data_IF_230297956834
#
_entry.id   IF_230297956834
#
_cell.length_a   1.000
_cell.length_b   1.000
_cell.length_c   1.000
_cell.angle_alpha   90.00
_cell.angle_beta   90.00
_cell.angle_gamma   90.00
#
_symmetry.space_group_name_H-M   'P 1'
#
loop_
_entity.id
_entity.type
_entity.pdbx_description
1 polymer ?
#
# COMPACT_ATOMS: atom_id res chain seq x y z
N UNK A 1 -6.23 24.04 -3.06
CA UNK A 1 -6.87 22.90 -3.76
C UNK A 1 -6.10 22.32 -5.39
N UNK A 2 -5.20 21.23 -5.00
CA UNK A 2 -4.81 21.08 -6.31
C UNK A 2 -5.68 20.00 -6.95
N UNK A 3 -5.57 20.24 -8.35
CA UNK A 3 -6.46 19.36 -9.37
C UNK A 3 -5.79 18.59 -10.58
N UNK A 4 -5.73 17.51 -10.54
CA UNK A 4 -4.54 16.47 -11.79
C UNK A 4 -6.11 16.01 -12.84
N UNK A 5 -6.09 16.01 -14.00
CA UNK A 5 -6.52 15.60 -14.65
C UNK A 5 -5.79 14.54 -15.61
N UNK A 6 -6.46 13.35 -14.83
CA UNK A 6 -5.87 11.71 -15.89
C UNK A 6 -6.43 11.72 -17.41
N UNK A 7 -5.33 11.54 -18.14
CA UNK A 7 -5.70 11.71 -19.59
C UNK A 7 -5.38 10.35 -20.29
N UNK A 8 -5.18 9.13 -19.64
CA UNK A 8 -4.89 8.60 -19.76
C UNK A 8 -5.73 7.37 -19.21
N UNK A 9 -6.30 6.01 -19.47
CA UNK A 9 -6.83 5.26 -18.87
C UNK A 9 -6.65 3.72 -18.13
N UNK A 10 -5.07 3.73 -18.43
CA UNK A 10 -4.38 2.58 -17.85
C UNK A 10 -3.44 2.93 -16.95
N UNK A 11 -2.92 2.21 -15.70
CA UNK A 11 -2.67 2.15 -14.54
C UNK A 11 -1.02 2.76 -14.94
N UNK A 12 0.03 2.67 -15.73
CA UNK A 12 1.06 2.61 -15.33
C UNK A 12 0.97 4.03 -16.04
N UNK A 13 0.42 4.67 -17.22
CA UNK A 13 0.61 5.82 -17.39
C UNK A 13 -0.17 6.99 -16.42
N UNK A 14 -1.26 6.98 -15.83
CA UNK A 14 -1.82 7.53 -14.54
C UNK A 14 -0.84 7.62 -13.34
N UNK A 15 -0.60 6.49 -13.17
CA UNK A 15 0.70 6.64 -11.92
C UNK A 15 1.94 7.73 -12.22
N UNK A 16 2.17 7.08 -13.47
CA UNK A 16 3.53 8.46 -13.98
C UNK A 16 3.30 9.82 -14.12
N UNK A 17 1.91 10.07 -14.50
CA UNK A 17 1.29 11.31 -14.36
C UNK A 17 1.25 12.09 -13.10
N UNK A 18 0.66 10.99 -12.31
CA UNK A 18 0.53 11.40 -10.95
C UNK A 18 1.59 12.23 -9.99
N UNK A 19 2.64 10.92 -10.25
CA UNK A 19 4.21 10.64 -9.57
C UNK A 19 5.24 12.73 -10.38
N UNK A 20 4.92 12.50 -11.55
CA UNK A 20 5.56 13.73 -11.77
C UNK A 20 4.77 14.79 -11.59
N UNK A 21 3.28 15.33 -11.91
CA UNK A 21 2.34 16.46 -11.47
C UNK A 21 2.14 17.54 -10.27
N UNK A 22 2.54 15.68 -9.13
CA UNK A 22 2.21 16.22 -8.02
C UNK A 22 3.48 16.31 -7.13
N UNK A 23 4.45 16.06 -7.51
CA UNK A 23 5.99 15.57 -7.32
C UNK A 23 6.01 14.65 -6.04
N UNK A 24 5.17 13.67 -6.06
CA UNK A 24 4.83 12.64 -4.97
C UNK A 24 5.95 12.36 -4.67
N UNK A 25 6.13 11.85 -3.28
CA UNK A 25 7.46 11.16 -2.10
C UNK A 25 6.50 9.81 -2.42
N UNK A 26 6.78 8.69 -2.56
CA UNK A 26 6.89 7.18 -2.50
C UNK A 26 7.53 6.74 -1.35
N UNK A 27 8.43 7.39 -0.66
CA UNK A 27 8.52 6.90 0.57
C UNK A 27 7.96 6.06 1.62
N UNK A 28 6.73 7.14 1.44
CA UNK A 28 6.46 6.55 2.50
C UNK A 28 4.92 5.61 2.17
N UNK A 29 5.13 5.26 1.24
CA UNK A 29 3.75 4.13 0.75
C UNK A 29 3.38 2.94 1.93
N UNK A 30 1.85 3.06 1.45
CA UNK A 30 1.64 1.20 2.29
C UNK A 30 0.88 1.76 3.59
N UNK A 31 1.00 2.67 4.24
CA UNK A 31 0.82 4.08 5.76
C UNK A 31 -0.52 3.62 5.60
N UNK A 32 -1.66 3.89 4.87
CA UNK A 32 -2.65 3.88 4.85
C UNK A 32 -4.51 2.91 4.98
N UNK A 33 -5.24 3.03 5.38
CA UNK A 33 -6.00 1.33 4.77
C UNK A 33 -6.74 2.00 3.94
N UNK A 34 -6.75 0.61 2.95
CA UNK A 34 -7.56 1.08 1.66
C UNK A 34 -8.99 1.03 1.84
N UNK A 35 -9.35 0.88 3.10
CA UNK A 35 -10.74 0.95 3.27
C UNK A 35 -11.44 2.06 3.98
N UNK A 36 -10.27 3.23 4.88
CA UNK A 36 -11.24 4.30 5.24
C UNK A 36 -9.72 5.46 5.44
N UNK A 37 -9.00 5.40 4.55
CA UNK A 37 -7.70 6.12 4.15
C UNK A 37 -7.11 6.58 5.95
N UNK A 38 -7.05 6.37 7.01
CA UNK A 38 -7.17 6.22 8.12
C UNK A 38 -5.22 5.74 8.28
N UNK A 39 -4.39 6.16 8.74
CA UNK A 39 -3.35 5.37 9.15
C UNK A 39 -3.69 3.73 9.53
N UNK A 40 -2.42 2.65 9.29
CA UNK A 40 -2.20 2.02 9.66
C UNK A 40 -1.47 1.49 10.96
N UNK A 41 -1.66 0.74 12.00
CA UNK A 41 -0.79 0.58 13.30
C UNK A 41 0.05 -0.77 13.38
N UNK A 42 1.53 -1.02 13.44
CA UNK A 42 2.17 -1.79 13.77
C UNK A 42 1.50 -2.90 14.85
N UNK A 43 1.29 -4.43 14.64
CA UNK A 43 0.38 -5.03 15.68
C UNK A 43 1.37 -6.19 15.94
N UNK A 44 1.55 -6.99 17.06
CA UNK A 44 2.33 -8.16 17.46
C UNK A 44 1.73 -9.46 16.71
N UNK A 45 2.15 -10.70 16.15
CA UNK A 45 1.49 -11.49 15.48
C UNK A 45 0.74 -12.37 16.70
N UNK A 46 1.32 -12.27 18.20
CA UNK A 46 0.63 -12.74 19.04
C UNK A 46 -1.30 -12.24 19.19
N UNK A 47 -1.27 -11.00 18.97
CA UNK A 47 -2.93 -10.42 19.28
C UNK A 47 -3.35 -10.35 17.85
N UNK A 48 -2.96 -11.22 16.32
CA UNK A 48 -3.31 -11.49 15.40
C UNK A 48 -3.66 -13.11 15.17
N UNK A 49 -3.07 -14.34 16.05
CA UNK A 49 -3.34 -15.45 16.19
C UNK A 49 -4.14 -16.01 16.17
N UNK A 50 -5.26 -15.73 16.28
CA UNK A 50 -6.84 -16.04 16.06
C UNK A 50 -7.80 -15.70 15.22
N UNK A 51 -6.82 -14.83 14.34
CA UNK A 51 -7.62 -13.68 13.66
C UNK A 51 -7.31 -14.34 12.45
N UNK A 52 -5.92 -14.86 11.84
CA UNK A 52 -5.14 -14.65 10.96
C UNK A 52 -5.28 -16.38 10.32
N UNK A 53 -4.97 -16.80 8.92
CA UNK A 53 -4.67 -17.82 8.42
C UNK A 53 -3.51 -18.52 8.97
N UNK A 54 -3.17 -19.92 9.81
CA UNK A 54 -2.01 -20.39 10.09
C UNK A 54 -0.75 -19.99 9.34
N UNK A 55 -1.30 -20.38 7.80
CA UNK A 55 -0.06 -20.19 7.05
C UNK A 55 0.23 -18.57 6.88
N UNK A 56 -0.19 -17.51 6.73
CA UNK A 56 0.14 -16.17 7.19
C UNK A 56 0.45 -15.98 8.51
N UNK A 57 0.42 -16.63 9.23
CA UNK A 57 0.94 -15.69 10.95
C UNK A 57 2.81 -16.85 10.60
N UNK A 58 2.44 -18.20 9.93
CA UNK A 58 4.43 -18.88 9.73
C UNK A 58 4.80 -18.31 8.69
N UNK A 59 4.28 -17.53 7.80
CA UNK A 59 5.24 -17.15 6.68
C UNK A 59 5.45 -15.38 6.94
N UNK A 60 4.87 -15.00 7.53
CA UNK A 60 4.62 -13.18 7.63
C UNK A 60 5.52 -12.95 8.81
N UNK A 61 6.07 -12.16 8.61
CA UNK A 61 7.02 -11.19 9.69
C UNK A 61 6.58 -9.87 10.34
N UNK A 62 5.77 -9.22 9.71
CA UNK A 62 5.10 -8.24 9.65
C UNK A 62 3.32 -8.03 10.04
N UNK A 63 2.68 -7.20 10.87
CA UNK A 63 1.44 -7.18 10.75
C UNK A 63 1.37 -6.10 11.05
N UNK A 64 -0.10 -5.32 10.34
CA UNK A 64 -0.43 -3.73 10.47
C UNK A 64 -2.27 -3.82 10.46
N UNK A 65 -2.76 -3.48 11.01
CA UNK A 65 -4.11 -3.35 11.78
C UNK A 65 -4.81 -2.10 11.27
N UNK A 66 -5.66 -1.86 11.06
CA UNK A 66 -7.07 -0.87 11.49
C UNK A 66 -8.16 -0.85 12.15
N UNK A 67 -8.16 -0.76 13.66
CA UNK A 67 -9.30 -1.17 14.58
C UNK A 67 -10.54 -1.20 14.00
N UNK A 68 -10.65 0.36 13.55
CA UNK A 68 -12.28 0.51 13.28
C UNK A 68 -12.80 0.02 12.14
N UNK A 69 -12.03 -0.15 10.84
CA UNK A 69 -11.78 -1.02 10.23
C UNK A 69 -11.88 -2.74 10.16
N UNK A 70 -11.74 -3.23 11.28
CA UNK A 70 -11.77 -4.03 11.61
C UNK A 70 -10.59 -5.13 10.20
N UNK A 71 -9.34 -4.52 9.75
CA UNK A 71 -8.88 -5.27 8.70
C UNK A 71 -7.30 -5.07 8.95
N UNK A 72 -6.57 -6.54 8.70
CA UNK A 72 -5.33 -6.95 8.59
C UNK A 72 -4.47 -6.39 7.35
N UNK A 73 -3.36 -6.36 7.37
CA UNK A 73 -2.41 -5.68 6.55
C UNK A 73 -0.97 -6.78 6.72
N UNK A 74 0.09 -7.41 5.62
CA UNK A 74 0.84 -8.13 5.97
C UNK A 74 1.49 -7.85 4.59
N UNK A 75 3.18 -7.99 4.39
CA UNK A 75 3.29 -7.79 3.14
C UNK A 75 3.50 -9.15 2.11
N UNK A 76 2.46 -9.28 1.84
CA UNK A 76 2.43 -10.52 1.23
C UNK A 76 2.82 -10.47 -0.54
N UNK A 77 2.36 -11.73 -1.34
CA UNK A 77 3.03 -11.26 -2.58
C UNK A 77 1.87 -9.95 -3.47
N UNK A 78 1.15 -9.84 -3.14
CA UNK A 78 0.18 -8.45 -3.86
C UNK A 78 0.66 -7.28 -3.77
N UNK A 79 1.19 -7.04 -2.57
CA UNK A 79 2.15 -5.86 -1.80
C UNK A 79 3.69 -6.13 -2.41
N UNK A 80 4.36 -7.07 -2.85
CA UNK A 80 5.39 -6.95 -3.47
C UNK A 80 5.42 -6.61 -4.80
N UNK A 81 4.11 -7.06 -5.69
CA UNK A 81 3.86 -6.89 -6.83
C UNK A 81 3.53 -5.22 -7.26
N UNK A 82 2.68 -4.54 -6.07
CA UNK A 82 2.61 -2.71 -6.01
C UNK A 82 3.97 -2.47 -5.67
N UNK A 83 4.77 -2.84 -4.72
CA UNK A 83 6.31 -2.14 -4.62
C UNK A 83 6.89 -2.32 -5.84
N UNK A 84 6.86 -3.48 -6.94
CA UNK A 84 7.44 -3.51 -7.99
C UNK A 84 7.00 -2.70 -9.22
N UNK A 85 5.89 -2.53 -9.33
CA UNK A 85 5.33 -1.20 -10.27
C UNK A 85 5.41 0.06 -9.84
N UNK A 86 5.33 0.50 -8.53
CA UNK A 86 5.70 1.89 -8.18
C UNK A 86 7.23 2.50 -8.17
N UNK A 87 7.90 1.25 -7.92
CA UNK A 87 9.74 1.12 -8.19
C UNK A 87 10.17 1.81 -9.77
N UNK A 88 9.06 0.66 -10.41
CA UNK A 88 9.44 0.67 -12.26
C UNK A 88 8.42 2.05 -12.70
N UNK A 89 7.43 2.76 -11.89
CA UNK A 89 6.62 4.35 -12.28
C UNK A 89 7.81 5.36 -12.04
N UNK A 90 8.48 4.68 -10.65
CA UNK A 90 9.34 6.07 -10.35
C UNK A 90 10.71 6.53 -10.99
N UNK A 91 11.75 5.00 -11.68
CA UNK A 91 12.64 5.33 -12.32
C UNK A 91 11.71 5.86 -14.03
N UNK A 92 10.96 5.52 -14.31
CA UNK A 92 10.27 6.24 -15.95
C UNK A 92 9.75 7.50 -15.86
N UNK A 93 8.92 7.83 -14.84
CA UNK A 93 8.69 9.26 -14.29
C UNK A 93 10.20 10.37 -14.22
N UNK A 94 11.19 10.00 -13.47
CA UNK A 94 12.27 10.69 -13.47
C UNK A 94 12.86 10.86 -14.92
#
# INVERSE_FOLDING_TARGET
>A
MSVALIEKDDLRSQLKQLVQDLELDLSGRFSLCVCCNEPLHSIDKQDVADLLPPYVLLTQPKFFERPECRRFYWPGTHWANMKSELFQVSQEAL
#
